data_IF_167794259512
#
_entry.id   IF_167794259512
#
_cell.length_a   1.000
_cell.length_b   1.000
_cell.length_c   1.000
_cell.angle_alpha   90.00
_cell.angle_beta   90.00
_cell.angle_gamma   90.00
#
_symmetry.space_group_name_H-M   'P 1'
#
loop_
_entity.id
_entity.type
_entity.pdbx_description
1 polymer ?
#
# COMPACT_ATOMS: atom_id res chain seq x y z
N UNK A 1 -1.62 23.42 -6.51
CA UNK A 1 -1.03 22.18 -6.15
C UNK A 1 -0.60 21.03 -7.21
N UNK A 2 0.21 20.84 -7.10
CA UNK A 2 0.81 20.07 -8.59
C UNK A 2 0.77 19.04 -8.56
N UNK A 3 0.14 19.00 -9.33
CA UNK A 3 -0.63 17.74 -9.59
C UNK A 3 0.52 16.22 -10.18
N UNK A 4 0.47 15.22 -9.61
CA UNK A 4 1.40 14.54 -9.57
C UNK A 4 0.45 12.75 -10.48
N UNK A 5 0.86 12.09 -11.32
CA UNK A 5 -0.01 11.00 -12.42
C UNK A 5 0.83 9.79 -10.86
N UNK A 6 -0.08 8.93 -10.74
CA UNK A 6 0.49 7.34 -9.93
C UNK A 6 0.52 6.43 -11.22
N UNK A 7 1.44 5.66 -11.30
CA UNK A 7 1.42 3.95 -11.49
C UNK A 7 1.16 3.06 -10.53
N UNK A 8 0.41 1.93 -10.89
CA UNK A 8 0.59 0.86 -9.73
C UNK A 8 0.85 -0.13 -10.60
N UNK A 9 1.65 -1.20 -9.98
CA UNK A 9 2.18 -2.44 -10.65
C UNK A 9 2.40 -3.52 -9.46
N UNK A 10 1.58 -4.28 -9.64
CA UNK A 10 1.25 -5.03 -9.01
C UNK A 10 2.12 -6.45 -9.10
N UNK A 11 2.54 -7.00 -8.38
CA UNK A 11 3.55 -8.63 -8.62
C UNK A 11 3.11 -8.80 -6.79
N UNK A 12 3.67 -10.44 -7.20
CA UNK A 12 3.75 -11.41 -5.99
C UNK A 12 4.79 -12.15 -5.81
N UNK A 13 5.09 -12.05 -4.75
CA UNK A 13 6.62 -12.89 -3.93
C UNK A 13 6.17 -14.06 -3.25
N UNK A 14 6.66 -15.11 -3.68
CA UNK A 14 6.07 -16.58 -3.42
C UNK A 14 6.59 -16.41 -1.74
N UNK A 15 7.93 -15.83 -1.92
CA UNK A 15 8.53 -16.05 -0.70
C UNK A 15 8.11 -15.57 0.71
N UNK A 16 7.50 -14.61 0.33
CA UNK A 16 6.92 -13.61 1.70
C UNK A 16 5.83 -14.12 1.64
N UNK A 17 5.17 -15.17 0.63
CA UNK A 17 3.73 -15.00 0.56
C UNK A 17 2.97 -13.92 0.07
N UNK A 18 3.33 -12.56 -0.12
CA UNK A 18 3.00 -11.12 -0.58
C UNK A 18 2.75 -10.62 -2.00
N UNK A 19 1.41 -9.94 -1.47
CA UNK A 19 1.27 -9.58 -2.97
C UNK A 19 2.08 -7.81 -2.94
N UNK A 20 3.06 -7.10 -3.57
CA UNK A 20 3.67 -6.13 -3.50
C UNK A 20 3.00 -5.31 -4.77
N UNK A 21 2.44 -3.84 -4.22
CA UNK A 21 2.29 -2.49 -5.15
C UNK A 21 3.79 -2.06 -5.14
N UNK A 22 4.13 -1.53 -6.09
CA UNK A 22 5.05 -0.58 -6.62
C UNK A 22 3.97 0.91 -6.93
N UNK A 23 4.31 1.63 -6.78
CA UNK A 23 3.90 3.19 -7.32
C UNK A 23 4.90 3.70 -7.77
N UNK A 24 4.83 4.03 -8.98
CA UNK A 24 5.43 5.13 -9.58
C UNK A 24 4.71 6.44 -9.71
N UNK A 25 5.59 7.21 -9.16
CA UNK A 25 5.42 9.01 -9.57
C UNK A 25 5.56 10.04 -9.97
N UNK A 26 5.05 10.77 -11.07
CA UNK A 26 5.79 11.43 -12.30
C UNK A 26 4.74 12.68 -11.96
N UNK A 27 5.81 13.96 -12.24
CA UNK A 27 4.87 14.80 -12.85
C UNK A 27 5.00 14.78 -14.13
N UNK A 28 4.02 15.60 -15.64
CA UNK A 28 3.88 16.14 -16.87
C UNK A 28 6.00 16.02 -17.06
N UNK A 29 6.68 16.01 -16.54
CA UNK A 29 8.00 16.77 -16.91
C UNK A 29 9.02 15.86 -16.61
N UNK A 30 9.04 14.96 -15.46
CA UNK A 30 9.81 14.63 -14.57
C UNK A 30 9.03 13.24 -13.90
N UNK A 31 9.90 12.36 -13.92
CA UNK A 31 9.86 10.88 -12.59
C UNK A 31 9.93 11.38 -11.21
N UNK A 32 9.04 11.77 -10.22
CA UNK A 32 9.22 12.29 -8.36
C UNK A 32 9.46 11.58 -7.60
N UNK A 33 9.39 10.36 -8.20
CA UNK A 33 9.99 9.30 -7.18
C UNK A 33 8.82 7.69 -7.26
N UNK A 34 9.40 6.71 -6.39
CA UNK A 34 8.49 5.84 -5.83
C UNK A 34 8.57 5.31 -4.76
N UNK A 35 7.48 4.48 -4.59
CA UNK A 35 7.12 3.68 -3.56
C UNK A 35 7.09 2.04 -3.79
N UNK A 36 7.22 1.08 -2.54
CA UNK A 36 6.82 -0.31 -2.49
C UNK A 36 5.56 -0.55 -0.91
N UNK A 37 4.82 -1.11 -1.45
CA UNK A 37 3.81 -1.35 -0.26
C UNK A 37 3.68 -3.04 -0.63
N UNK A 38 4.16 -3.46 0.44
CA UNK A 38 3.56 -4.98 0.58
C UNK A 38 2.37 -5.33 1.49
N UNK A 39 1.44 -6.45 0.79
CA UNK A 39 0.19 -6.71 2.03
C UNK A 39 0.55 -8.16 1.74
N UNK A 40 0.18 -8.22 2.85
CA UNK A 40 0.00 -9.61 3.50
C UNK A 40 -1.56 -9.86 4.62
N UNK A 41 -1.84 -11.35 4.21
CA UNK A 41 -2.90 -11.97 4.81
C UNK A 41 -2.34 -11.84 6.34
N UNK A 42 -3.20 -11.21 7.32
CA UNK A 42 -3.31 -11.56 8.59
C UNK A 42 -3.30 -13.27 9.10
N UNK A 43 -2.42 -14.06 9.27
CA UNK A 43 -3.01 -15.33 9.83
C UNK A 43 -3.90 -15.58 10.66
N UNK A 44 -4.99 -15.68 10.93
CA UNK A 44 -5.88 -16.26 11.55
C UNK A 44 -5.53 -16.56 13.06
N UNK A 45 -4.70 -16.14 13.82
CA UNK A 45 -4.59 -16.48 15.21
C UNK A 45 -5.41 -16.14 15.87
N UNK A 46 -6.66 -16.79 16.02
CA UNK A 46 -7.83 -17.24 17.12
C UNK A 46 -9.10 -16.26 16.63
N UNK A 47 -9.62 -15.39 15.87
CA UNK A 47 -10.66 -14.96 16.15
C UNK A 47 -11.98 -15.88 14.88
N UNK A 48 -12.01 -17.29 15.09
CA UNK A 48 -12.87 -18.06 14.99
C UNK A 48 -14.41 -17.29 15.31
N UNK A 49 -15.00 -16.54 14.58
CA UNK A 49 -16.33 -15.83 14.98
C UNK A 49 -17.06 -16.61 13.46
N UNK A 50 -17.99 -17.15 13.43
CA UNK A 50 -18.30 -17.84 12.52
C UNK A 50 -19.88 -16.73 12.14
N UNK A 51 -19.86 -15.28 12.13
CA UNK A 51 -20.53 -14.50 11.83
C UNK A 51 -19.85 -13.40 11.33
N UNK A 52 -19.04 -13.16 10.63
CA UNK A 52 -18.40 -12.27 9.84
C UNK A 52 -18.53 -12.05 8.96
N UNK A 53 -19.48 -11.67 7.83
CA UNK A 53 -19.28 -11.69 6.65
C UNK A 53 -18.54 -11.38 5.65
N UNK A 54 -18.64 -10.38 4.28
CA UNK A 54 -17.72 -10.09 3.83
C UNK A 54 -16.74 -8.73 3.93
N UNK A 55 -17.53 -8.72 5.17
CA UNK A 55 -16.62 -7.14 6.44
C UNK A 55 -15.58 -7.85 6.96
N UNK A 56 -15.73 -8.84 7.38
CA UNK A 56 -14.16 -9.80 8.49
C UNK A 56 -13.71 -10.13 7.26
N UNK A 57 -13.37 -10.49 6.22
CA UNK A 57 -12.71 -11.14 5.66
C UNK A 57 -12.10 -9.76 5.14
N UNK A 58 -12.08 -8.51 4.96
CA UNK A 58 -11.44 -7.36 4.65
C UNK A 58 -10.92 -6.57 5.89
N UNK A 59 -11.13 -7.33 6.88
CA UNK A 59 -10.24 -7.32 8.15
C UNK A 59 -8.89 -7.59 8.55
N UNK A 60 -8.41 -8.80 7.60
CA UNK A 60 -7.88 -10.02 7.61
C UNK A 60 -5.82 -9.64 6.87
N UNK A 61 -6.35 -8.05 6.15
CA UNK A 61 -5.36 -7.77 5.47
C UNK A 61 -4.61 -6.59 5.96
N UNK A 62 -3.30 -6.05 5.94
CA UNK A 62 -2.08 -5.47 6.56
C UNK A 62 -1.48 -5.36 5.85
N UNK A 63 -1.05 -3.76 5.26
CA UNK A 63 -0.34 -3.36 4.33
C UNK A 63 1.13 -2.82 4.94
N UNK A 64 2.49 -2.95 4.84
CA UNK A 64 3.56 -2.54 5.27
C UNK A 64 4.19 -1.56 3.86
N UNK A 65 4.57 -0.19 4.18
CA UNK A 65 5.24 0.90 3.09
C UNK A 65 6.69 0.50 3.40
N UNK A 66 7.54 -0.15 2.87
CA UNK A 66 8.98 -0.58 2.90
C UNK A 66 9.83 0.21 2.29
N UNK A 67 9.14 0.85 1.18
CA UNK A 67 10.25 2.07 0.19
C UNK A 67 9.29 2.84 0.11
N UNK A 68 9.90 4.48 0.02
CA UNK A 68 9.36 5.48 0.03
C UNK A 68 10.32 6.21 -0.40
N UNK A 69 10.90 6.35 -1.96
CA UNK A 69 11.60 7.36 -2.14
C UNK A 69 11.16 8.62 -3.02
N UNK A 70 10.59 9.47 -2.04
CA UNK A 70 9.72 10.46 -3.61
C UNK A 70 10.48 12.15 -2.88
N UNK A 71 10.62 12.95 -3.66
CA UNK A 71 11.35 14.00 -3.54
C UNK A 71 10.31 14.89 -2.99
N UNK A 72 10.72 15.55 -1.91
CA UNK A 72 10.06 16.55 -0.30
C UNK A 72 8.71 16.72 -0.77
N UNK A 73 8.80 17.90 -1.64
CA UNK A 73 7.58 18.39 -1.88
C UNK A 73 6.52 17.57 -2.63
N UNK A 74 6.54 16.33 -2.93
CA UNK A 74 5.45 15.79 -3.51
C UNK A 74 5.08 14.31 -2.25
N UNK A 75 5.80 14.12 -0.71
CA UNK A 75 5.81 13.10 -0.16
C UNK A 75 4.13 12.94 0.18
N UNK A 76 3.80 14.35 0.45
CA UNK A 76 2.34 14.14 1.37
C UNK A 76 1.27 13.73 -0.07
N UNK A 77 1.63 14.44 -0.76
CA UNK A 77 0.60 13.68 -2.41
C UNK A 77 0.70 12.78 -2.61
N UNK A 78 1.57 11.86 -2.47
CA UNK A 78 1.97 10.58 -2.63
C UNK A 78 1.47 9.68 -1.86
N UNK A 79 1.45 9.52 -0.35
CA UNK A 79 0.74 9.24 0.56
C UNK A 79 -0.60 8.84 0.58
N UNK A 80 -0.82 10.32 -0.13
CA UNK A 80 -2.83 10.44 0.32
C UNK A 80 -3.01 9.65 -1.37
N UNK A 81 -2.30 9.51 -2.18
CA UNK A 81 -3.15 8.58 -3.13
C UNK A 81 -2.43 6.88 -2.56
N UNK A 82 -1.34 6.94 -2.14
CA UNK A 82 -1.26 5.26 -1.55
C UNK A 82 -2.08 4.99 -0.92
N UNK A 83 -2.77 5.67 0.52
CA UNK A 83 -3.48 5.60 1.23
C UNK A 83 -4.98 5.27 0.49
N UNK A 84 -5.76 6.07 -0.68
CA UNK A 84 -6.54 5.75 -1.61
C UNK A 84 -6.52 4.79 -1.99
N UNK A 85 -5.74 4.52 -2.97
CA UNK A 85 -5.56 2.89 -3.55
C UNK A 85 -6.17 1.70 -2.70
N UNK A 86 -5.23 1.77 -1.62
CA UNK A 86 -5.04 0.76 -0.63
C UNK A 86 -6.68 0.57 -0.30
N UNK A 87 -7.61 1.64 0.09
CA UNK A 87 -8.30 1.80 0.70
C UNK A 87 -9.79 1.09 -0.12
N UNK A 88 -9.38 1.63 -1.10
CA UNK A 88 -10.60 0.96 -2.40
C UNK A 88 -10.28 -0.68 -2.81
N UNK A 89 -8.43 -1.11 -2.50
CA UNK A 89 -8.61 -2.18 -2.59
C UNK A 89 -8.71 -3.30 -1.52
N UNK A 90 -9.65 -2.61 -0.02
CA UNK A 90 -9.89 -3.02 0.97
C UNK A 90 -8.81 -2.89 1.93
N UNK A 91 -7.43 -2.27 2.23
CA UNK A 91 -6.62 -2.51 2.84
C UNK A 91 -6.70 -1.53 3.61
N UNK A 92 -7.44 -1.02 5.04
CA UNK A 92 -7.71 0.19 5.61
C UNK A 92 -6.60 1.03 6.33
N UNK A 93 -5.68 0.29 5.95
CA UNK A 93 -4.15 0.86 7.10
C UNK A 93 -3.02 0.74 6.61
N UNK A 94 -1.78 1.50 6.32
CA UNK A 94 -0.21 1.14 6.07
C UNK A 94 0.08 1.24 7.06
N UNK A 95 0.92 0.15 7.85
CA UNK A 95 1.94 0.99 8.68
C UNK A 95 3.24 0.75 8.05
N UNK A 96 3.79 1.76 8.38
CA UNK A 96 5.47 2.85 8.01
C UNK A 96 6.58 1.73 9.00
N UNK A 97 7.20 0.33 8.22
CA UNK A 97 8.39 0.14 8.48
C UNK A 97 9.59 0.87 8.25
N UNK A 98 9.76 2.03 9.37
CA UNK A 98 11.06 2.92 9.62
C UNK A 98 12.29 1.76 9.85
N UNK A 99 12.39 1.18 9.11
CA UNK A 99 13.89 0.72 9.26
C UNK A 99 14.59 1.80 9.57
N UNK A 100 15.17 2.18 10.58
CA UNK A 100 15.77 3.63 10.71
C UNK A 100 17.84 3.00 10.43
#
# INVERSE_FOLDING_TARGET
>A
MSEIEMKVIPSYIDDELAIVFHFEFKTSQMKVGEAKVYTYKLTDSHFKTPSAGPKGFRRNKHAVLKEFEIIEEYRYIALKKISHFLKVIGIPAVAQDLIA
#
